data_IF_686870299981
#
_entry.id   IF_686870299981
#
_cell.length_a   1.000
_cell.length_b   1.000
_cell.length_c   1.000
_cell.angle_alpha   90.00
_cell.angle_beta   90.00
_cell.angle_gamma   90.00
#
_symmetry.space_group_name_H-M   'P 1'
#
loop_
_entity.id
_entity.type
_entity.pdbx_description
1 polymer ?
#
# COMPACT_ATOMS: atom_id res chain seq x y z
N UNK A 1 -20.42 -0.62 -8.00
CA UNK A 1 -19.30 0.47 -7.73
C UNK A 1 -19.50 1.01 -6.64
N UNK A 2 -19.97 0.24 -5.66
CA UNK A 2 -19.57 0.53 -4.21
C UNK A 2 -18.30 -0.01 -3.14
N UNK A 3 -17.91 -0.31 -4.04
CA UNK A 3 -16.51 -1.65 -3.71
C UNK A 3 -15.24 -0.85 -3.29
N UNK A 4 -15.31 0.84 -4.34
CA UNK A 4 -14.05 1.46 -4.14
C UNK A 4 -13.88 2.52 -4.00
N UNK A 5 -13.52 3.34 -2.86
CA UNK A 5 -13.68 4.69 -2.32
C UNK A 5 -12.23 5.20 -2.06
N UNK A 6 -12.24 6.33 -2.60
CA UNK A 6 -10.66 7.37 -2.23
C UNK A 6 -11.42 8.45 -1.70
N UNK A 7 -11.39 8.53 -0.37
CA UNK A 7 -11.84 9.69 0.29
C UNK A 7 -10.82 10.63 0.02
N UNK A 8 -11.76 11.97 0.20
CA UNK A 8 -10.65 13.10 0.39
C UNK A 8 -10.66 13.88 1.85
N UNK A 9 -9.47 13.10 2.08
CA UNK A 9 -9.75 13.53 4.27
C UNK A 9 -8.14 12.79 4.28
N UNK A 10 -8.42 13.10 5.94
CA UNK A 10 -6.77 12.30 6.32
C UNK A 10 -7.59 11.25 6.60
N UNK A 11 -6.55 9.76 6.71
CA UNK A 11 -7.22 8.78 7.73
C UNK A 11 -7.83 8.97 9.40
N UNK A 12 -6.99 9.92 9.78
CA UNK A 12 -7.56 10.50 11.44
C UNK A 12 -8.61 10.61 11.41
N UNK A 13 -10.05 11.06 10.91
CA UNK A 13 -10.81 11.26 10.25
C UNK A 13 -11.86 10.09 10.27
N UNK A 14 -11.18 8.90 10.13
CA UNK A 14 -12.10 7.84 9.64
C UNK A 14 -13.26 7.02 10.63
N UNK A 15 -13.01 7.24 11.50
CA UNK A 15 -14.62 7.23 12.22
C UNK A 15 -15.79 7.91 11.69
N UNK A 16 -15.94 8.77 10.55
CA UNK A 16 -16.63 9.29 10.26
C UNK A 16 -17.18 8.79 8.53
N UNK A 17 -16.43 7.78 8.27
CA UNK A 17 -16.95 6.92 7.41
C UNK A 17 -16.83 5.99 7.67
N UNK A 18 -17.85 5.33 7.23
CA UNK A 18 -18.15 3.62 7.35
C UNK A 18 -17.33 2.53 6.63
N UNK A 19 -16.11 2.51 7.34
CA UNK A 19 -15.45 1.69 6.55
C UNK A 19 -15.04 0.03 7.00
N UNK A 20 -15.80 -0.67 6.36
CA UNK A 20 -15.47 -2.17 7.25
C UNK A 20 -13.89 -2.96 7.33
N UNK A 21 -13.94 -3.81 8.14
CA UNK A 21 -12.63 -4.51 8.76
C UNK A 21 -12.10 -4.86 7.59
N UNK A 22 -10.42 -4.63 7.68
CA UNK A 22 -9.81 -4.96 6.33
C UNK A 22 -8.79 -6.58 6.66
N UNK A 23 -9.14 -7.19 5.80
CA UNK A 23 -7.86 -8.31 5.69
C UNK A 23 -6.70 -7.94 5.66
N UNK A 24 -6.36 -7.12 4.94
CA UNK A 24 -5.31 -6.36 4.55
C UNK A 24 -4.95 -4.38 4.74
N UNK A 25 -4.03 -4.08 5.04
CA UNK A 25 -3.77 -2.25 5.11
C UNK A 25 -2.60 -2.81 4.45
N UNK A 26 -2.74 -2.03 3.41
CA UNK A 26 -1.22 -1.80 2.47
C UNK A 26 -1.16 -0.30 2.31
N UNK A 27 -0.43 0.15 2.38
CA UNK A 27 -0.04 1.16 2.26
C UNK A 27 1.53 2.01 2.37
N UNK A 28 1.99 2.77 1.82
CA UNK A 28 3.18 3.79 1.34
C UNK A 28 3.50 4.73 2.83
N UNK A 29 3.93 4.32 3.87
CA UNK A 29 3.96 5.45 4.82
C UNK A 29 4.97 6.95 4.32
N UNK A 30 4.02 8.11 4.80
CA UNK A 30 5.62 9.16 4.53
C UNK A 30 7.02 8.58 5.34
N UNK A 31 7.90 8.97 4.71
CA UNK A 31 9.80 9.06 5.01
C UNK A 31 9.95 10.30 5.66
N UNK A 32 10.18 10.21 6.61
CA UNK A 32 9.72 11.30 8.25
C UNK A 32 11.23 11.56 7.93
N UNK A 33 12.47 11.23 6.92
CA UNK A 33 13.80 11.12 7.02
C UNK A 33 14.12 12.51 6.66
N UNK A 34 14.46 14.01 6.74
CA UNK A 34 14.34 15.21 6.10
C UNK A 34 15.13 15.07 4.99
N UNK A 35 15.02 16.24 4.21
CA UNK A 35 15.71 16.78 3.13
C UNK A 35 16.76 16.13 2.78
N UNK A 36 17.62 16.00 3.89
CA UNK A 36 19.33 15.12 3.60
C UNK A 36 19.41 13.68 3.55
N UNK A 37 18.31 12.73 3.83
CA UNK A 37 18.32 11.44 3.50
C UNK A 37 17.72 11.66 1.90
N UNK A 38 17.12 12.01 1.98
CA UNK A 38 16.36 11.80 -0.02
C UNK A 38 17.61 12.18 -0.38
N UNK A 39 17.56 11.29 -1.36
CA UNK A 39 18.87 11.19 -2.61
C UNK A 39 18.42 12.74 -3.65
N UNK A 40 17.49 13.27 -3.24
CA UNK A 40 17.25 14.41 -4.41
C UNK A 40 17.18 15.63 -2.93
N UNK A 41 17.68 17.01 -4.01
CA UNK A 41 17.21 18.27 -3.45
C UNK A 41 16.02 18.62 -3.64
N UNK A 42 15.38 19.24 -2.45
CA UNK A 42 14.14 19.88 -2.23
C UNK A 42 13.86 20.27 -3.11
N UNK A 43 14.45 21.11 -3.98
CA UNK A 43 14.24 22.12 -5.46
C UNK A 43 14.01 21.11 -6.57
N UNK A 44 14.39 20.06 -6.38
CA UNK A 44 13.83 18.85 -7.47
C UNK A 44 12.37 18.94 -7.33
N UNK A 45 11.59 19.10 -6.05
CA UNK A 45 10.26 18.64 -5.76
C UNK A 45 10.13 20.25 -5.68
N UNK A 46 10.14 21.24 -5.62
CA UNK A 46 9.60 22.36 -4.99
C UNK A 46 9.67 23.21 -6.12
N UNK A 47 10.64 23.32 -7.42
CA UNK A 47 10.88 24.35 -7.87
C UNK A 47 12.10 24.40 -9.50
N UNK A 48 12.21 22.66 -9.84
CA UNK A 48 13.13 22.82 -10.35
C UNK A 48 12.48 23.02 -11.86
N UNK A 49 13.13 24.13 -12.91
CA UNK A 49 13.06 24.09 -14.38
C UNK A 49 12.86 22.68 -15.58
N UNK A 50 13.01 22.03 -14.60
CA UNK A 50 13.29 20.56 -15.85
C UNK A 50 14.42 20.46 -16.90
N UNK A 51 15.07 21.48 -16.64
CA UNK A 51 16.57 22.14 -17.69
C UNK A 51 17.53 20.71 -17.39
N UNK A 52 17.40 20.14 -16.00
CA UNK A 52 18.36 19.08 -15.78
C UNK A 52 17.72 17.64 -15.64
N UNK A 53 16.78 17.62 -16.58
CA UNK A 53 15.85 16.05 -16.50
C UNK A 53 15.16 15.82 -15.27
N UNK A 54 14.72 16.95 -14.61
CA UNK A 54 13.89 16.91 -13.47
C UNK A 54 12.25 16.41 -13.51
N UNK A 55 11.66 16.01 -12.65
CA UNK A 55 10.44 15.44 -13.23
C UNK A 55 9.67 16.52 -13.83
N UNK A 56 8.70 16.52 -14.27
CA UNK A 56 7.75 17.35 -14.62
C UNK A 56 6.70 17.55 -13.28
N UNK A 57 6.94 16.76 -12.45
CA UNK A 57 5.84 16.40 -10.89
C UNK A 57 6.63 17.23 -10.02
N UNK A 58 8.27 17.67 -10.40
CA UNK A 58 8.90 18.84 -9.24
C UNK A 58 8.04 19.17 -8.29
N UNK A 59 6.71 19.75 -8.79
CA UNK A 59 6.19 21.02 -8.30
C UNK A 59 4.93 20.58 -7.32
N UNK A 60 4.63 18.87 -7.76
CA UNK A 60 3.67 18.37 -7.00
C UNK A 60 3.78 17.32 -5.81
N UNK A 61 5.44 16.94 -5.83
CA UNK A 61 5.91 16.23 -4.50
C UNK A 61 6.30 16.60 -3.83
N UNK A 62 5.89 17.90 -3.50
CA UNK A 62 5.53 18.04 -1.86
C UNK A 62 5.33 17.28 -0.65
N UNK A 63 6.13 16.59 -0.22
CA UNK A 63 5.75 15.49 1.00
C UNK A 63 5.14 16.35 1.72
N UNK A 64 4.45 17.37 1.60
CA UNK A 64 3.93 18.45 2.38
C UNK A 64 3.14 17.66 3.55
N UNK A 65 3.60 18.01 4.74
CA UNK A 65 2.65 17.94 5.74
C UNK A 65 1.54 19.13 6.20
N UNK A 66 1.00 19.55 4.98
CA UNK A 66 -0.12 20.37 5.10
C UNK A 66 -1.43 20.54 5.89
N UNK A 67 -1.49 18.85 6.39
CA UNK A 67 -2.44 18.47 7.27
C UNK A 67 -1.01 19.06 8.86
N UNK A 68 -2.27 20.11 9.12
CA UNK A 68 -1.35 20.91 10.05
C UNK A 68 -1.01 19.92 11.75
N UNK A 69 -1.59 18.40 11.44
CA UNK A 69 -1.53 17.39 12.65
C UNK A 69 -0.12 16.63 11.92
N UNK A 70 0.80 16.73 11.36
CA UNK A 70 1.22 15.72 10.51
C UNK A 70 0.45 14.91 10.88
N UNK A 71 1.46 13.70 9.96
CA UNK A 71 1.24 11.65 10.14
C UNK A 71 1.82 11.36 11.52
N UNK A 72 0.87 10.62 12.15
CA UNK A 72 1.25 10.43 13.77
C UNK A 72 1.30 8.80 13.67
N UNK A 73 2.27 8.13 14.09
CA UNK A 73 2.60 6.32 14.13
C UNK A 73 1.93 6.14 14.97
N UNK A 74 1.79 6.56 16.51
CA UNK A 74 0.72 5.98 17.41
C UNK A 74 -1.00 5.96 16.84
N UNK A 75 -0.87 7.15 16.22
CA UNK A 75 -2.66 7.67 15.56
C UNK A 75 -2.63 6.61 14.44
N UNK A 76 -1.61 6.22 13.49
CA UNK A 76 -1.97 5.28 12.38
C UNK A 76 -1.97 4.02 13.26
N UNK A 77 -1.43 3.42 14.27
CA UNK A 77 -1.32 2.01 14.54
C UNK A 77 -2.55 1.87 15.43
N UNK A 78 -3.05 2.61 15.59
CA UNK A 78 -4.58 2.60 16.52
C UNK A 78 -5.22 2.89 15.68
N UNK A 79 -5.08 3.21 14.24
CA UNK A 79 -6.57 3.12 13.29
C UNK A 79 -6.22 2.02 12.92
N UNK A 80 -5.32 1.26 12.52
CA UNK A 80 -4.69 0.21 12.39
C UNK A 80 -5.57 -1.15 13.31
N UNK A 81 -5.07 -1.26 14.44
CA UNK A 81 -5.75 -1.82 15.56
C UNK A 81 -7.74 -1.88 15.40
N UNK A 82 -7.92 -0.82 15.14
CA UNK A 82 -9.45 -1.04 15.05
C UNK A 82 -9.95 -1.58 13.85
N UNK A 83 -9.37 -0.72 12.67
CA UNK A 83 -10.01 -1.51 11.52
C UNK A 83 -9.47 -2.93 10.26
N UNK A 84 -8.25 -3.14 11.26
CA UNK A 84 -8.01 -4.62 10.86
C UNK A 84 -8.57 -5.84 11.44
N UNK A 85 -9.37 -6.68 10.34
CA UNK A 85 -10.18 -7.95 11.50
C UNK A 85 -9.45 -8.11 12.49
N UNK A 86 -10.27 -8.58 13.12
CA UNK A 86 -9.84 -9.15 14.70
C UNK A 86 -9.34 -10.65 14.10
N UNK A 87 -8.54 -11.08 15.67
CA UNK A 87 -8.15 -12.56 15.10
C UNK A 87 -9.27 -13.50 15.19
N UNK A 88 -9.18 -14.22 14.42
CA UNK A 88 -10.46 -15.02 14.10
C UNK A 88 -9.49 -16.49 15.09
N UNK A 89 -11.11 -17.04 15.63
CA UNK A 89 -11.04 -18.21 16.52
C UNK A 89 -10.53 -19.45 15.81
N UNK A 90 -9.65 -20.58 16.29
CA UNK A 90 -9.35 -21.77 16.08
C UNK A 90 -7.97 -21.12 14.83
N UNK A 91 -7.90 -22.04 13.73
CA UNK A 91 -6.71 -22.13 13.12
C UNK A 91 -7.42 -21.45 11.58
N UNK A 92 -7.80 -20.13 11.61
CA UNK A 92 -8.41 -19.27 10.56
C UNK A 92 -7.15 -18.76 10.26
N UNK A 93 -6.96 -18.26 9.32
CA UNK A 93 -6.10 -17.07 8.87
C UNK A 93 -6.12 -15.66 9.34
N UNK A 94 -5.34 -14.77 9.73
CA UNK A 94 -5.56 -13.77 10.33
C UNK A 94 -5.26 -12.51 8.98
N UNK A 95 -6.16 -11.23 9.18
CA UNK A 95 -5.55 -10.12 8.83
C UNK A 95 -4.12 -9.68 9.03
N UNK A 96 -3.56 -8.64 8.43
CA UNK A 96 -2.14 -8.13 8.31
C UNK A 96 -2.08 -6.72 7.77
N UNK A 97 -0.77 -6.21 8.06
CA UNK A 97 -0.58 -4.81 7.60
C UNK A 97 0.46 -4.67 6.70
N UNK A 98 0.90 -4.14 5.41
CA UNK A 98 1.94 -4.15 4.65
C UNK A 98 2.36 -2.13 4.83
N UNK A 99 3.29 -1.92 5.02
CA UNK A 99 4.05 -0.80 5.25
C UNK A 99 4.43 -0.56 4.41
N UNK A 100 4.77 -0.29 3.44
CA UNK A 100 6.55 0.51 2.49
C UNK A 100 6.60 1.37 3.57
N UNK A 101 7.96 1.74 3.68
CA UNK A 101 8.57 2.77 5.01
C UNK A 101 10.30 2.75 4.32
N UNK A 102 11.04 3.18 4.89
CA UNK A 102 12.45 3.50 5.16
C UNK A 102 12.92 2.70 6.01
N UNK A 103 14.16 2.24 5.83
CA UNK A 103 14.83 1.08 6.53
C UNK A 103 14.84 1.74 8.09
N UNK A 104 15.24 2.98 8.16
CA UNK A 104 15.52 3.75 9.32
C UNK A 104 14.17 4.03 10.04
N UNK A 105 13.05 3.90 9.44
CA UNK A 105 11.34 3.63 9.82
C UNK A 105 11.42 2.24 11.05
N UNK A 106 12.18 1.57 10.44
CA UNK A 106 12.05 0.04 11.55
C UNK A 106 11.53 -0.30 12.72
N UNK A 107 12.62 0.26 12.95
CA UNK A 107 12.96 0.41 15.13
C UNK A 107 11.56 1.00 15.11
N UNK A 108 11.19 2.31 14.84
CA UNK A 108 10.22 3.10 15.66
C UNK A 108 8.82 1.93 15.02
N UNK A 109 8.50 1.64 14.08
CA UNK A 109 7.54 1.30 13.33
C UNK A 109 7.13 -0.31 13.73
N UNK A 110 7.80 -1.12 14.62
CA UNK A 110 8.44 -2.45 15.39
C UNK A 110 7.60 -1.75 16.84
N UNK A 111 8.57 -0.79 17.35
CA UNK A 111 8.40 -0.38 18.45
C UNK A 111 6.34 0.11 18.83
N UNK A 112 5.83 1.13 17.97
CA UNK A 112 4.48 1.06 17.80
C UNK A 112 3.44 0.20 17.58
N UNK A 113 3.77 -0.84 16.44
CA UNK A 113 3.39 -1.90 16.24
C UNK A 113 2.83 -2.53 17.06
N UNK A 114 4.22 -2.84 18.41
CA UNK A 114 3.57 -4.17 19.72
C UNK A 114 2.73 -3.34 20.48
N UNK A 115 3.30 -2.00 20.96
CA UNK A 115 2.05 -1.60 21.53
C UNK A 115 0.58 -1.09 21.15
N UNK A 116 0.79 -1.59 19.89
CA UNK A 116 -0.61 -1.30 19.27
C UNK A 116 -1.35 -3.06 18.93
N UNK A 117 -0.52 -3.97 19.64
CA UNK A 117 -0.71 -5.26 19.55
C UNK A 117 -0.22 -6.29 18.42
N UNK A 118 0.63 -5.93 17.64
CA UNK A 118 1.14 -6.81 16.43
C UNK A 118 2.62 -6.97 16.62
N UNK A 119 2.70 -7.70 17.50
CA UNK A 119 4.80 -7.78 17.98
C UNK A 119 5.18 -8.60 16.90
N UNK A 120 4.50 -8.79 15.95
CA UNK A 120 5.44 -10.02 15.25
C UNK A 120 5.77 -8.99 13.95
N UNK A 121 6.53 -9.34 12.92
CA UNK A 121 6.85 -8.84 11.88
C UNK A 121 7.78 -9.21 10.84
N UNK A 122 7.71 -9.06 9.44
CA UNK A 122 8.76 -9.85 8.62
C UNK A 122 8.73 -8.48 7.50
N UNK A 123 10.40 -8.34 7.10
CA UNK A 123 10.81 -6.98 6.25
C UNK A 123 10.91 -8.09 4.50
N UNK A 124 10.30 -7.13 4.35
CA UNK A 124 10.33 -7.14 2.50
C UNK A 124 11.42 -6.36 2.18
N UNK A 125 12.07 -6.94 1.57
CA UNK A 125 13.13 -5.98 0.71
C UNK A 125 12.84 -6.11 -0.90
N UNK A 126 12.41 -5.36 -1.79
CA UNK A 126 12.54 -4.85 -3.36
C UNK A 126 13.58 -4.77 -3.68
N UNK A 127 13.92 -5.36 -4.61
CA UNK A 127 15.50 -5.21 -5.08
C UNK A 127 14.74 -4.40 -6.73
N UNK A 128 15.23 -3.24 -6.87
CA UNK A 128 15.06 -2.20 -8.23
C UNK A 128 16.58 -2.49 -9.04
N UNK A 129 16.30 -2.47 -10.18
CA UNK A 129 17.47 -2.56 -11.65
C UNK A 129 18.00 -1.01 -11.76
N UNK A 130 17.42 0.24 -11.13
CA UNK A 130 17.85 1.52 -10.68
C UNK A 130 17.89 2.04 -9.56
N UNK A 131 18.34 3.06 -9.16
CA UNK A 131 18.49 3.79 -8.15
C UNK A 131 17.52 5.08 -8.27
N UNK A 132 16.68 5.64 -7.62
CA UNK A 132 16.05 6.64 -7.56
C UNK A 132 17.43 7.91 -7.09
N UNK A 133 18.58 7.50 -6.57
CA UNK A 133 18.93 8.45 -5.79
C UNK A 133 21.06 8.32 -6.67
N UNK A 134 20.52 8.45 -8.01
CA UNK A 134 21.47 8.18 -9.13
C UNK A 134 22.29 9.40 -9.05
N UNK A 135 21.61 10.45 -8.79
CA UNK A 135 22.53 11.90 -8.86
C UNK A 135 23.69 12.13 -7.67
N UNK A 136 23.56 11.16 -6.71
CA UNK A 136 24.41 11.15 -5.20
C UNK A 136 25.31 10.06 -5.65
N UNK A 137 25.25 8.77 -6.83
CA UNK A 137 26.21 7.86 -7.26
C UNK A 137 27.32 8.22 -7.05
N UNK A 138 28.24 9.55 -7.51
CA UNK A 138 29.35 9.92 -6.85
C UNK A 138 29.54 10.53 -6.40
N UNK A 139 28.93 10.31 -5.26
CA UNK A 139 29.44 11.45 -3.89
C UNK A 139 29.15 9.98 -2.99
N UNK A 140 28.33 9.10 -2.52
CA UNK A 140 28.56 7.92 -1.63
C UNK A 140 27.24 7.20 -2.21
N UNK A 141 27.22 5.58 -1.90
CA UNK A 141 26.62 4.50 -1.99
C UNK A 141 25.25 4.96 -2.17
N UNK A 142 24.60 4.49 -3.11
CA UNK A 142 23.04 4.64 -3.04
C UNK A 142 21.94 3.35 -3.16
N UNK A 143 21.26 3.34 -2.97
CA UNK A 143 20.18 2.17 -2.35
C UNK A 143 19.19 1.89 -3.95
N UNK A 144 19.39 0.55 -4.34
CA UNK A 144 18.33 0.10 -5.28
C UNK A 144 17.00 -0.66 -4.88
N UNK A 145 16.79 -0.03 -3.95
CA UNK A 145 15.52 -1.19 -3.17
C UNK A 145 14.15 -0.15 -2.45
N UNK A 146 13.50 -0.96 -2.27
CA UNK A 146 12.78 -0.66 -1.21
C UNK A 146 12.13 -1.39 -0.30
N UNK A 147 11.99 -0.64 0.84
CA UNK A 147 11.21 -1.69 1.72
C UNK A 147 9.77 -1.68 2.59
N UNK A 148 9.81 -2.83 3.06
CA UNK A 148 8.13 -2.79 3.29
C UNK A 148 8.36 -3.91 4.87
N UNK A 149 7.32 -3.33 5.77
CA UNK A 149 7.19 -4.15 6.96
C UNK A 149 6.00 -5.07 6.68
N UNK A 150 5.79 -6.19 6.94
CA UNK A 150 4.54 -7.01 7.11
C UNK A 150 4.27 -7.21 8.60
N UNK A 151 3.47 -6.81 9.27
CA UNK A 151 3.05 -6.87 10.56
C UNK A 151 1.59 -7.60 10.88
N UNK A 152 1.48 -8.51 11.94
CA UNK A 152 0.10 -9.38 12.57
C UNK A 152 0.51 -9.70 14.03
N UNK A 153 -0.86 -10.00 14.57
CA UNK A 153 -0.83 -10.44 15.68
C UNK A 153 -0.25 -11.57 15.98
N UNK A 154 -0.97 -12.52 16.66
CA UNK A 154 -0.43 -13.92 17.19
C UNK A 154 -0.70 -14.77 15.92
N UNK A 155 -1.40 -15.00 15.07
CA UNK A 155 -1.75 -15.63 14.11
C UNK A 155 -1.26 -15.46 12.73
N UNK A 156 -0.78 -16.54 12.24
CA UNK A 156 0.20 -15.65 10.79
C UNK A 156 -0.78 -15.30 10.39
N UNK A 157 -0.89 -14.47 9.14
CA UNK A 157 -1.79 -14.06 8.33
C UNK A 157 -2.29 -14.53 7.05
N UNK A 158 -3.61 -14.72 6.50
CA UNK A 158 -3.99 -15.66 4.89
C UNK A 158 -2.30 -15.14 4.04
N UNK A 159 -2.43 -16.51 3.15
CA UNK A 159 -1.29 -16.55 2.56
C UNK A 159 -1.35 -17.28 1.66
N UNK A 160 -1.57 -16.68 -0.04
CA UNK A 160 -1.91 -17.58 -0.94
C UNK A 160 -0.67 -17.35 -1.85
N UNK A 161 -0.17 -18.39 -1.67
CA UNK A 161 1.28 -18.32 -2.87
C UNK A 161 1.12 -19.36 -3.92
N UNK A 162 0.32 -20.13 -4.22
CA UNK A 162 -0.10 -21.28 -5.48
C UNK A 162 1.26 -22.37 -5.01
N UNK A 163 1.65 -22.87 -3.67
CA UNK A 163 2.70 -23.52 -3.45
C UNK A 163 4.06 -23.38 -3.71
N UNK A 164 4.18 -22.01 -4.01
CA UNK A 164 5.28 -20.95 -4.54
C UNK A 164 5.92 -20.53 -3.37
N UNK A 165 7.68 -20.71 -3.04
CA UNK A 165 8.05 -19.56 -1.87
C UNK A 165 8.03 -18.25 -2.50
N UNK A 166 8.15 -17.61 -1.51
CA UNK A 166 8.16 -15.75 -1.59
C UNK A 166 8.87 -15.45 -0.98
N UNK A 167 9.93 -15.15 -1.61
CA UNK A 167 10.93 -15.05 -0.26
C UNK A 167 11.32 -12.62 -0.03
N UNK A 168 11.10 -12.91 0.82
CA UNK A 168 11.80 -11.12 1.79
C UNK A 168 12.34 -10.34 0.92
N UNK A 169 13.71 -10.63 0.08
CA UNK A 169 14.75 -10.28 -0.93
C UNK A 169 13.95 -10.87 -2.09
N UNK A 170 12.96 -9.95 -3.03
CA UNK A 170 12.82 -10.33 -3.96
C UNK A 170 12.59 -8.45 -5.25
N UNK A 171 12.24 -9.43 -6.59
CA UNK A 171 12.64 -7.95 -7.26
C UNK A 171 11.40 -7.35 -7.47
N UNK A 172 11.86 -5.71 -7.50
CA UNK A 172 11.01 -5.35 -7.86
C UNK A 172 10.37 -5.42 -9.24
N UNK A 173 8.80 -5.83 -8.94
CA UNK A 173 7.41 -6.16 -10.32
C UNK A 173 7.19 -5.04 -10.61
N UNK A 174 7.50 -4.67 -11.89
CA UNK A 174 6.75 -3.55 -13.07
C UNK A 174 5.69 -3.65 -13.79
N UNK A 175 5.13 -2.72 -13.55
CA UNK A 175 3.87 -2.81 -14.40
C UNK A 175 4.63 -2.96 -16.22
N UNK A 176 3.70 -4.13 -16.94
CA UNK A 176 3.41 -4.59 -18.54
C UNK A 176 2.72 -3.52 -18.60
N UNK A 177 2.02 -2.96 -18.55
CA UNK A 177 0.56 -1.57 -19.06
C UNK A 177 1.46 -0.64 -18.27
N UNK A 178 0.93 0.49 -19.12
CA UNK A 178 1.07 2.04 -18.97
C UNK A 178 0.04 2.68 -18.19
N UNK A 179 0.15 2.91 -16.39
CA UNK A 179 -1.12 3.49 -16.49
C UNK A 179 -0.56 4.70 -16.35
N UNK A 180 -1.82 5.96 -15.92
CA UNK A 180 -1.57 7.61 -15.98
C UNK A 180 -0.60 7.85 -14.68
N UNK A 181 0.55 8.38 -14.76
CA UNK A 181 0.91 8.82 -13.66
C UNK A 181 0.67 10.51 -13.14
N UNK A 182 -0.16 9.51 -11.71
CA UNK A 182 -0.69 10.96 -10.94
C UNK A 182 0.42 11.43 -9.95
N UNK A 183 0.96 10.31 -9.41
CA UNK A 183 1.74 10.82 -8.34
C UNK A 183 3.12 10.54 -8.54
N UNK A 184 4.33 11.19 -8.48
CA UNK A 184 5.77 11.12 -8.85
C UNK A 184 6.48 9.67 -8.18
N UNK A 185 5.87 9.59 -6.95
CA UNK A 185 6.55 8.33 -6.41
C UNK A 185 5.23 6.73 -6.41
N UNK A 186 4.60 7.30 -7.48
CA UNK A 186 3.45 6.05 -7.81
C UNK A 186 4.12 4.39 -7.99
N UNK A 187 3.44 3.40 -6.78
CA UNK A 187 3.72 1.97 -7.08
C UNK A 187 3.17 1.43 -7.90
N UNK A 188 3.96 0.50 -8.81
CA UNK A 188 3.21 -0.26 -9.90
C UNK A 188 2.75 -1.20 -9.74
N UNK A 189 0.66 -1.25 -9.93
CA UNK A 189 0.17 -2.01 -10.03
C UNK A 189 0.12 -3.03 -9.88
N UNK A 190 0.95 -3.87 -10.63
CA UNK A 190 1.57 -5.31 -10.62
C UNK A 190 2.11 -5.67 -8.85
N UNK A 191 2.90 -5.19 -8.70
CA UNK A 191 3.41 -5.38 -7.30
C UNK A 191 2.46 -4.89 -6.62
N UNK A 192 1.62 -3.81 -6.27
CA UNK A 192 0.60 -4.34 -5.61
C UNK A 192 -0.35 -5.24 -5.48
N UNK A 193 -0.96 -5.91 -6.54
CA UNK A 193 -1.60 -6.34 -6.94
C UNK A 193 -0.94 -8.49 -6.83
N UNK A 194 0.21 -8.60 -6.71
CA UNK A 194 0.68 -9.43 -6.27
C UNK A 194 0.44 -9.84 -4.75
N UNK A 195 1.21 -8.43 -3.82
CA UNK A 195 0.76 -8.57 -2.42
C UNK A 195 -0.34 -8.98 -2.13
N UNK A 196 -1.91 -7.72 -2.72
CA UNK A 196 -2.89 -8.15 -2.28
C UNK A 196 -3.27 -9.24 -2.86
N UNK A 197 -3.06 -10.35 -4.01
CA UNK A 197 -3.29 -11.55 -4.28
C UNK A 197 -3.10 -12.59 -3.16
N UNK A 198 -1.89 -12.46 -2.37
CA UNK A 198 -1.05 -13.39 -2.02
C UNK A 198 -1.95 -12.94 -0.10
N UNK A 199 -1.83 -12.00 0.23
CA UNK A 199 -2.59 -11.94 1.57
C UNK A 199 -4.16 -12.00 1.28
N UNK A 200 -4.89 -11.71 0.69
CA UNK A 200 -6.02 -11.66 0.70
C UNK A 200 -6.73 -12.65 -0.19
N UNK A 201 -8.46 -13.33 -0.15
CA UNK A 201 -9.49 -13.43 -0.91
C UNK A 201 -10.42 -12.57 -1.92
N UNK A 202 -11.17 -13.03 -2.92
CA UNK A 202 -12.19 -11.99 -3.51
C UNK A 202 -13.31 -11.70 -2.34
N UNK A 203 -13.54 -10.56 -2.19
CA UNK A 203 -14.28 -9.88 -1.80
C UNK A 203 -13.53 -9.40 -0.34
N UNK A 204 -12.78 -9.39 0.00
CA UNK A 204 -11.85 -9.37 1.43
C UNK A 204 -11.84 -7.63 0.72
N UNK A 205 -11.44 -6.93 2.15
CA UNK A 205 -11.35 -5.58 1.97
C UNK A 205 -10.19 -5.39 2.52
N UNK A 206 -9.36 -4.32 1.55
CA UNK A 206 -8.29 -3.75 1.50
C UNK A 206 -8.49 -2.46 1.85
N UNK A 207 -7.30 -1.85 2.63
CA UNK A 207 -7.17 -0.09 3.06
C UNK A 207 -5.61 0.42 2.98
N UNK A 208 -6.15 1.38 1.86
CA UNK A 208 -4.59 2.46 2.23
C UNK A 208 -4.98 3.75 2.82
N UNK A 209 -3.96 4.00 4.05
CA UNK A 209 -4.23 5.51 4.71
C UNK A 209 -3.74 6.15 4.04
N UNK A 210 -2.46 6.44 3.12
CA UNK A 210 -1.98 7.14 2.37
C UNK A 210 -2.02 6.87 0.90
N UNK A 211 -3.01 6.71 -0.01
CA UNK A 211 -3.48 6.62 -1.16
C UNK A 211 -2.85 7.16 -2.56
N UNK A 212 -1.91 8.46 -1.89
CA UNK A 212 -1.19 9.01 -3.13
C UNK A 212 -2.64 9.12 -4.66
N UNK A 213 -1.93 7.95 -5.37
CA UNK A 213 -2.25 8.25 -6.56
C UNK A 213 -3.65 7.31 -6.54
N UNK A 214 -3.87 6.08 -5.36
CA UNK A 214 -4.80 5.30 -5.48
C UNK A 214 -4.57 3.84 -6.33
N UNK A 215 -3.13 3.95 -6.41
CA UNK A 215 -2.87 2.57 -7.20
C UNK A 215 -3.22 1.46 -6.58
N UNK A 216 -3.10 1.40 -5.17
CA UNK A 216 -3.73 0.15 -4.32
C UNK A 216 -4.96 -0.55 -4.65
N UNK A 217 -6.00 1.27 -4.58
CA UNK A 217 -7.21 0.64 -5.01
C UNK A 217 -7.68 0.01 -6.80
N UNK A 218 -7.32 0.58 -7.44
CA UNK A 218 -6.91 0.37 -8.44
C UNK A 218 -6.63 -1.58 -8.75
N UNK A 219 -5.38 -1.83 -8.07
CA UNK A 219 -4.94 -3.23 -7.87
C UNK A 219 -6.34 -4.16 -7.11
N UNK A 220 -6.39 -3.27 -6.25
CA UNK A 220 -7.55 -4.05 -5.57
C UNK A 220 -8.75 -4.66 -6.08
N UNK A 221 -9.06 -3.40 -6.65
CA UNK A 221 -10.40 -3.43 -7.60
C UNK A 221 -10.38 -4.16 -8.92
N UNK A 222 -9.09 -4.63 -9.66
CA UNK A 222 -8.75 -5.56 -10.56
C UNK A 222 -8.92 -7.21 -10.23
N UNK A 223 -8.88 -7.30 -9.11
CA UNK A 223 -9.02 -8.62 -8.27
C UNK A 223 -10.18 -8.95 -7.45
N UNK A 224 -11.18 -7.89 -7.63
CA UNK A 224 -12.23 -8.16 -7.32
C UNK A 224 -12.66 -8.15 -5.99
N UNK A 225 -11.32 -7.31 -5.02
CA UNK A 225 -11.30 -7.09 -3.88
C UNK A 225 -11.95 -5.49 -3.79
N UNK A 226 -12.61 -5.52 -2.22
CA UNK A 226 -13.01 -3.76 -1.42
C UNK A 226 -11.72 -3.73 -1.58
N UNK A 227 -12.24 -1.67 -1.86
CA UNK A 227 -10.81 -1.07 -0.95
C UNK A 227 -11.36 0.55 -0.83
N UNK A 228 -10.96 0.69 0.46
CA UNK A 228 -11.13 2.16 0.92
C UNK A 228 -9.45 2.76 1.32
N UNK A 229 -9.78 3.93 0.64
CA UNK A 229 -8.54 4.42 0.65
C UNK A 229 -8.81 6.44 1.21
N UNK A 230 -7.34 6.78 2.06
CA UNK A 230 -7.40 8.28 2.36
C UNK A 230 -6.35 8.71 1.80
N UNK A 231 -6.60 9.92 0.71
CA UNK A 231 -6.02 11.03 0.50
C UNK A 231 -5.93 12.20 0.66
N UNK A 232 -5.54 13.02 1.21
CA UNK A 232 -5.72 14.77 1.50
C UNK A 232 -5.35 15.49 0.38
N UNK A 233 -4.43 15.14 -0.57
CA UNK A 233 -4.48 16.07 -1.92
C UNK A 233 -5.76 16.08 -2.59
N UNK A 234 -6.19 17.10 -2.81
CA UNK A 234 -7.32 16.61 -3.87
C UNK A 234 -6.91 16.57 -5.16
N UNK A 235 -6.13 17.40 -5.72
CA UNK A 235 -5.79 16.87 -7.10
C UNK A 235 -5.27 15.37 -7.15
N UNK A 236 -4.80 14.34 -6.76
CA UNK A 236 -4.55 13.09 -6.76
C UNK A 236 -5.87 12.38 -6.46
N UNK A 237 -6.38 12.74 -5.93
CA UNK A 237 -8.23 12.07 -5.31
C UNK A 237 -8.66 11.94 -6.73
N UNK A 238 -8.94 13.91 -7.43
CA UNK A 238 -9.28 13.48 -9.01
C UNK A 238 -8.65 13.13 -9.80
N UNK A 239 -7.48 12.80 -9.72
CA UNK A 239 -6.70 12.15 -11.09
C UNK A 239 -7.11 10.98 -10.89
N UNK A 240 -7.10 10.37 -9.47
CA UNK A 240 -7.44 8.87 -9.38
C UNK A 240 -8.97 8.34 -10.26
N UNK A 241 -10.23 9.46 -9.78
CA UNK A 241 -11.16 9.20 -10.00
C UNK A 241 -11.63 9.71 -11.88
N UNK A 242 -10.63 10.15 -12.02
CA UNK A 242 -10.60 10.59 -13.73
C UNK A 242 -9.70 10.27 -14.38
N UNK A 243 -8.95 9.27 -14.06
CA UNK A 243 -7.66 8.45 -14.55
C UNK A 243 -7.22 7.01 -14.23
N UNK A 244 -7.71 6.53 -13.17
CA UNK A 244 -7.32 5.53 -12.39
C UNK A 244 -8.51 4.49 -12.46
N UNK A 245 -10.08 5.16 -11.97
CA UNK A 245 -11.11 4.00 -11.61
C UNK A 245 -11.46 4.08 -12.77
N UNK A 246 -11.84 4.58 -13.66
CA UNK A 246 -12.33 4.00 -14.85
C UNK A 246 -11.26 2.52 -15.77
N UNK A 247 -10.01 2.08 -15.15
CA UNK A 247 -9.47 1.42 -15.93
C UNK A 247 -9.53 -0.05 -14.88
N UNK A 248 -10.19 0.76 -13.92
CA UNK A 248 -10.70 -0.78 -13.12
C UNK A 248 -11.36 -2.27 -13.84
N UNK A 249 -10.80 -3.29 -14.47
CA UNK A 249 -10.66 -4.24 -14.81
C UNK A 249 -11.35 -5.62 -13.84
N UNK A 250 -12.02 -5.86 -13.32
CA UNK A 250 -12.47 -6.63 -12.39
C UNK A 250 -11.89 -8.53 -13.36
N UNK A 251 -11.18 -9.24 -12.46
CA UNK A 251 -10.88 -10.27 -12.97
C UNK A 251 -12.13 -11.14 -13.47
N UNK A 252 -12.79 -11.59 -14.26
CA UNK A 252 -13.49 -12.77 -14.45
C UNK A 252 -13.12 -13.71 -13.89
N UNK A 253 -11.81 -14.57 -13.84
CA UNK A 253 -11.65 -15.81 -13.66
C UNK A 253 -11.77 -15.91 -11.98
N UNK A 254 -11.44 -14.83 -11.02
CA UNK A 254 -11.89 -14.67 -9.98
C UNK A 254 -12.98 -14.84 -9.49
N UNK A 255 -13.73 -14.59 -10.22
CA UNK A 255 -15.81 -14.48 -10.14
C UNK A 255 -15.83 -16.02 -10.39
N UNK A 256 -15.48 -17.15 -10.83
CA UNK A 256 -15.70 -18.36 -11.43
C UNK A 256 -15.14 -19.04 -10.32
N UNK A 257 -13.90 -19.03 -9.75
CA UNK A 257 -14.00 -19.36 -9.06
C UNK A 257 -13.90 -19.44 -7.03
N UNK A 258 -15.03 -18.42 -7.31
CA UNK A 258 -16.09 -17.48 -6.05
C UNK A 258 -17.25 -18.28 -6.27
N UNK A 259 -18.06 -18.67 -7.66
CA UNK A 259 -19.51 -19.59 -7.64
C UNK A 259 -18.86 -21.14 -7.34
N UNK A 260 -17.76 -21.14 -8.27
CA UNK A 260 -17.17 -22.64 -7.57
C UNK A 260 -17.28 -23.05 -6.08
N UNK A 261 -16.68 -22.41 -5.70
CA UNK A 261 -16.58 -22.14 -3.73
C UNK A 261 -17.48 -22.13 -2.96
N UNK A 262 -18.74 -21.38 -3.76
CA UNK A 262 -19.89 -21.33 -3.14
C UNK A 262 -21.20 -22.53 -3.35
N UNK A 263 -20.78 -23.04 -4.87
CA UNK A 263 -21.41 -24.35 -4.98
C UNK A 263 -21.42 -25.64 -4.08
N UNK A 264 -19.77 -25.70 -4.36
CA UNK A 264 -19.27 -26.72 -3.34
C UNK A 264 -19.58 -26.46 -1.58
N UNK A 265 -19.48 -25.71 -1.42
CA UNK A 265 -20.09 -25.04 0.39
C UNK A 265 -21.88 -25.57 0.38
N UNK A 266 -22.56 -24.92 -0.78
CA UNK A 266 -23.91 -25.59 -0.86
C UNK A 266 -24.01 -26.80 -0.45
N UNK A 267 -23.56 -28.18 -2.18
CA UNK A 267 -22.95 -29.32 -1.63
C UNK A 267 -22.38 -29.97 -0.48
N UNK A 268 -22.26 -28.93 0.66
CA UNK A 268 -21.40 -29.78 2.20
C UNK A 268 -20.23 -30.19 1.80
N UNK A 269 -19.69 -29.86 0.82
CA UNK A 269 -17.93 -30.50 0.97
C UNK A 269 -17.24 -29.63 1.83
N UNK A 270 -17.58 -28.70 2.52
CA UNK A 270 -16.50 -28.04 3.38
C UNK A 270 -17.59 -28.33 4.62
N UNK A 271 -17.49 -29.22 5.54
CA UNK A 271 -17.51 -28.87 7.21
C UNK A 271 -16.51 -29.24 7.79
#
# INVERSE_FOLDING_TARGET
MDRIILFNDSFQNWKSHQIPCAQLILTDLPYQLGDKMYGSNPVWYEGGDNSNGESKFAHKAAFDTDDKRGFRIPEFFHFCAKLLKPEPKGTKEAGCMILFCALEQFEELKHYAALAGFPNSIPFIFRKSYSAQVLKANMRPVGNYECALLFYRDKLPKFRNDGRMVFQNMDWIQDTVKYPKIHPTQKPVALLEFLIKTFTDVDDVVIDCCAGSGTTLLAAGNLNRKAYGFEIKKEFVKGFYDQLFPLIQPDMFSQEEKATKDEQIKQGYFL
#
